data_IF_059852642976
#
_entry.id   IF_059852642976
#
_cell.length_a   1.000
_cell.length_b   1.000
_cell.length_c   1.000
_cell.angle_alpha   90.00
_cell.angle_beta   90.00
_cell.angle_gamma   90.00
#
_symmetry.space_group_name_H-M   'P 1'
#
loop_
_entity.id
_entity.type
_entity.pdbx_description
1 polymer ?
#
# COMPACT_ATOMS: atom_id res chain seq x y z
N UNK A 1 -15.54 0.15 20.42
CA UNK A 1 -14.05 0.78 20.49
C UNK A 1 -14.07 0.22 18.96
N UNK A 2 -13.78 1.48 18.21
CA UNK A 2 -12.99 1.14 16.46
C UNK A 2 -11.64 0.37 16.92
N UNK A 3 -11.06 -0.64 16.15
CA UNK A 3 -10.01 -0.94 15.98
C UNK A 3 -9.47 -0.47 15.13
N UNK A 4 -8.07 1.08 15.67
CA UNK A 4 -7.78 1.31 14.45
C UNK A 4 -6.39 0.16 13.64
N UNK A 5 -6.04 -0.35 12.47
CA UNK A 5 -5.01 -0.87 12.04
C UNK A 5 -4.35 -0.07 10.83
N UNK A 6 -2.58 -0.86 11.01
CA UNK A 6 -2.46 0.89 9.84
C UNK A 6 -2.45 -0.13 8.36
N UNK A 7 -2.02 0.38 7.17
CA UNK A 7 -2.33 -0.47 5.89
C UNK A 7 -1.39 -1.26 6.19
N UNK A 8 -0.25 -1.01 6.56
CA UNK A 8 0.75 -2.39 6.21
C UNK A 8 0.31 -4.07 7.00
N UNK A 9 -0.60 -3.60 8.19
CA UNK A 9 -1.05 -4.67 9.04
C UNK A 9 -2.34 -4.92 8.19
N UNK A 10 -3.07 -4.52 7.76
CA UNK A 10 -3.82 -5.25 6.79
C UNK A 10 -3.23 -5.93 5.65
N UNK A 11 -2.26 -5.51 5.00
CA UNK A 11 -1.60 -6.51 4.11
C UNK A 11 -0.68 -7.46 4.10
N UNK A 12 -0.30 -7.65 5.37
CA UNK A 12 0.12 -8.62 6.35
C UNK A 12 -0.72 -9.35 6.41
N UNK A 13 -2.08 -9.39 6.98
CA UNK A 13 -3.10 -10.41 7.15
C UNK A 13 -3.91 -10.93 5.90
N UNK A 14 -4.57 -10.42 5.45
CA UNK A 14 -5.02 -10.17 4.39
C UNK A 14 -4.92 -9.44 3.26
N UNK A 15 -3.94 -9.56 2.15
CA UNK A 15 -3.51 -8.84 1.43
C UNK A 15 -4.61 -8.68 -0.03
N UNK A 16 -5.65 -9.54 -0.39
CA UNK A 16 -6.41 -9.34 -1.58
C UNK A 16 -7.79 -8.77 -0.87
N UNK A 17 -8.22 -9.01 0.66
CA UNK A 17 -8.75 -7.89 1.43
C UNK A 17 -8.62 -6.85 1.42
N UNK A 18 -7.20 -6.56 2.15
CA UNK A 18 -6.75 -5.13 2.29
C UNK A 18 -6.79 -4.18 0.73
N UNK A 19 -5.90 -4.58 -0.53
CA UNK A 19 -6.45 -4.17 -1.72
C UNK A 19 -7.66 -3.95 -1.91
N UNK A 20 -8.69 -4.64 -1.29
CA UNK A 20 -9.79 -4.68 -2.05
C UNK A 20 -10.77 -3.30 -1.21
N UNK A 21 -10.58 -2.99 0.15
CA UNK A 21 -10.40 -2.55 1.27
C UNK A 21 -9.89 -0.76 0.64
N UNK A 22 -8.73 -0.80 0.02
CA UNK A 22 -7.82 0.29 -0.33
C UNK A 22 -8.21 1.10 -1.88
N UNK A 23 -8.24 -0.03 -2.41
CA UNK A 23 -8.11 -0.07 -3.79
C UNK A 23 -9.41 -0.61 -4.68
N UNK A 24 -10.22 -1.05 -3.85
CA UNK A 24 -11.01 -1.97 -4.73
C UNK A 24 -10.83 -2.87 -5.43
N UNK A 25 -11.76 -4.32 -5.67
CA UNK A 25 -10.65 -5.55 -6.03
C UNK A 25 -10.33 -5.73 -7.70
N UNK A 26 -8.75 -5.70 -7.26
CA UNK A 26 -7.73 -5.66 -7.92
C UNK A 26 -7.61 -4.09 -8.66
N UNK A 27 -7.82 -3.04 -8.03
CA UNK A 27 -7.90 -1.86 -7.95
C UNK A 27 -6.03 -1.01 -8.21
N UNK A 28 -5.26 -1.55 -7.51
CA UNK A 28 -3.85 -1.46 -7.55
C UNK A 28 -3.25 -2.19 -8.70
N UNK A 29 -3.72 -2.99 -9.54
CA UNK A 29 -3.17 -3.70 -10.57
C UNK A 29 -4.04 -3.34 -12.26
N UNK A 30 -4.61 -2.31 -11.93
CA UNK A 30 -5.61 -2.04 -13.07
C UNK A 30 -5.68 -0.50 -13.54
N UNK A 31 -5.73 0.17 -14.89
CA UNK A 31 -5.92 1.45 -15.27
C UNK A 31 -4.31 2.47 -15.10
N UNK A 32 -4.88 3.36 -14.00
CA UNK A 32 -4.04 4.60 -13.92
C UNK A 32 -3.04 4.01 -13.14
N UNK A 33 -3.05 2.85 -12.03
CA UNK A 33 -2.42 2.32 -11.20
C UNK A 33 -1.17 1.38 -11.81
N UNK A 34 -1.78 0.34 -12.59
CA UNK A 34 -0.80 -0.19 -13.55
C UNK A 34 0.14 0.07 -14.64
N UNK A 35 -0.69 1.62 -15.27
CA UNK A 35 0.32 2.26 -15.68
C UNK A 35 1.57 3.09 -15.67
N UNK A 36 1.35 3.31 -14.03
CA UNK A 36 1.90 4.30 -13.16
C UNK A 36 3.21 3.38 -12.88
N UNK A 37 2.54 2.02 -12.62
CA UNK A 37 3.36 0.72 -11.94
C UNK A 37 4.65 0.62 -13.45
N UNK A 38 3.93 0.70 -14.45
CA UNK A 38 4.85 0.64 -16.13
C UNK A 38 5.57 1.24 -15.72
N UNK A 39 4.91 2.70 -15.77
CA UNK A 39 6.21 3.86 -15.92
C UNK A 39 7.40 3.99 -15.05
N UNK A 40 6.70 3.34 -13.58
CA UNK A 40 8.12 3.57 -13.05
C UNK A 40 8.90 2.43 -12.90
N UNK A 41 8.48 1.23 -13.79
CA UNK A 41 9.79 -0.12 -14.41
C UNK A 41 10.26 0.48 -15.42
N UNK A 42 10.11 1.31 -16.36
CA UNK A 42 10.16 1.67 -17.25
C UNK A 42 9.52 0.73 -18.89
N UNK A 43 9.00 0.08 -18.23
CA UNK A 43 7.92 -0.48 -19.33
C UNK A 43 6.30 -0.89 -19.27
N UNK A 44 5.73 -0.90 -20.54
CA UNK A 44 4.52 -1.71 -20.23
C UNK A 44 4.35 -3.05 -19.91
N UNK A 45 3.37 -3.11 -18.63
CA UNK A 45 3.05 -4.50 -18.29
C UNK A 45 1.90 -5.21 -19.27
N UNK A 46 1.90 -5.86 -20.09
CA UNK A 46 0.64 -6.36 -20.94
C UNK A 46 -0.45 -6.95 -20.15
N UNK A 47 0.90 -7.87 -19.51
CA UNK A 47 -0.34 -8.93 -18.41
C UNK A 47 -0.43 -8.67 -17.31
N UNK A 48 -0.45 -7.35 -16.51
CA UNK A 48 -0.82 -6.91 -15.39
C UNK A 48 -1.99 -7.41 -15.35
N UNK A 49 -3.14 -7.89 -15.87
CA UNK A 49 -4.30 -8.47 -15.43
C UNK A 49 -4.47 -9.68 -15.06
N UNK A 50 -3.07 -10.72 -15.42
CA UNK A 50 -2.66 -11.91 -14.91
C UNK A 50 -2.29 -11.74 -13.38
N UNK A 51 -1.53 -10.79 -13.13
CA UNK A 51 -0.97 -10.83 -11.53
C UNK A 51 -2.05 -11.09 -11.02
N UNK A 52 -1.64 -11.76 -9.78
CA UNK A 52 -2.71 -12.04 -8.44
C UNK A 52 -2.94 -10.86 -7.55
N UNK A 53 -4.04 -10.82 -7.13
CA UNK A 53 -4.43 -10.09 -6.62
C UNK A 53 -3.69 -9.58 -5.32
N UNK A 54 -3.73 -8.72 -4.01
CA UNK A 54 -3.04 -8.32 -3.26
C UNK A 54 -1.51 -7.83 -3.10
N UNK A 55 -1.29 -7.62 -4.41
CA UNK A 55 0.05 -6.90 -4.77
C UNK A 55 -0.29 -5.19 -4.61
N UNK A 56 0.93 -5.40 -3.70
CA UNK A 56 1.10 -3.78 -3.59
C UNK A 56 2.36 -3.05 -4.35
N UNK A 57 1.38 -2.46 -5.31
CA UNK A 57 2.87 -1.30 -6.45
C UNK A 57 4.22 -1.48 -5.35
N UNK A 58 4.87 -1.21 -6.13
CA UNK A 58 6.75 -1.35 -5.88
C UNK A 58 6.82 0.39 -5.51
N UNK A 59 6.38 1.45 -6.14
CA UNK A 59 6.14 2.45 -6.30
C UNK A 59 5.28 3.12 -4.94
N UNK A 60 4.21 2.39 -4.39
CA UNK A 60 3.45 2.61 -3.34
C UNK A 60 4.37 1.71 -2.01
N UNK A 61 5.06 0.99 -2.32
CA UNK A 61 5.79 0.26 -1.13
C UNK A 61 7.24 0.35 -1.00
N UNK A 62 7.54 1.63 -1.11
CA UNK A 62 8.72 2.36 -0.76
C UNK A 62 8.37 3.01 0.29
N UNK A 63 9.32 3.19 1.71
CA UNK A 63 8.81 4.21 2.42
C UNK A 63 9.57 5.57 2.08
N UNK A 64 9.93 6.64 2.10
CA UNK A 64 10.27 8.02 1.48
C UNK A 64 11.07 8.08 2.79
N UNK A 65 11.99 7.17 3.58
CA UNK A 65 13.41 7.68 4.50
C UNK A 65 12.12 7.05 5.92
N UNK A 66 13.42 7.07 6.96
CA UNK A 66 13.61 6.21 8.11
C UNK A 66 11.57 5.81 8.81
N UNK A 67 11.15 4.89 8.60
CA UNK A 67 9.61 4.21 9.49
C UNK A 67 8.81 4.58 10.29
N UNK A 68 7.65 4.36 10.19
CA UNK A 68 6.83 4.60 10.92
C UNK A 68 6.71 4.60 12.32
N UNK A 69 6.37 5.84 13.65
CA UNK A 69 5.95 5.83 14.43
C UNK A 69 5.41 6.31 14.73
N UNK A 70 4.55 5.02 15.65
CA UNK A 70 3.15 5.01 16.30
C UNK A 70 3.84 5.65 17.66
N UNK A 71 2.53 6.60 18.19
CA UNK A 71 2.08 6.91 19.56
C UNK A 71 1.54 5.29 20.33
N UNK A 72 2.32 4.93 21.28
CA UNK A 72 2.25 4.44 21.98
C UNK A 72 2.37 4.79 23.39
N UNK A 73 1.04 4.27 23.90
CA UNK A 73 1.04 5.08 25.71
C UNK A 73 2.55 4.65 26.34
N UNK A 74 2.78 5.80 27.01
CA UNK A 74 4.01 5.79 27.88
C UNK A 74 5.48 5.79 27.23
N UNK A 75 5.28 6.33 25.90
CA UNK A 75 6.69 6.78 24.88
C UNK A 75 6.92 7.96 24.73
N UNK A 76 7.94 9.03 24.58
CA UNK A 76 7.79 10.05 23.45
C UNK A 76 7.79 9.69 22.31
N UNK A 77 7.34 10.80 21.97
CA UNK A 77 6.75 11.04 19.82
C UNK A 77 8.23 10.43 19.07
N UNK A 78 7.95 9.53 18.54
CA UNK A 78 8.89 9.10 16.77
C UNK A 78 8.78 9.36 15.67
N UNK A 79 9.37 9.43 14.53
CA UNK A 79 8.69 9.70 13.35
C UNK A 79 8.20 8.72 12.36
N UNK A 80 7.28 8.81 11.87
CA UNK A 80 6.27 8.23 10.94
C UNK A 80 6.74 7.97 9.52
N UNK A 81 7.35 7.64 8.65
CA UNK A 81 7.68 7.94 7.30
C UNK A 81 7.09 7.02 6.22
N UNK A 82 6.09 6.50 6.85
CA UNK A 82 5.30 5.97 5.64
C UNK A 82 3.71 5.39 5.87
N UNK A 83 2.71 5.99 5.56
CA UNK A 83 1.32 5.70 5.82
C UNK A 83 0.12 6.30 5.02
N UNK A 84 0.27 6.43 3.94
CA UNK A 84 -0.37 7.49 3.17
C UNK A 84 -1.41 7.11 1.91
N UNK A 85 -2.54 7.89 1.31
CA UNK A 85 -2.94 9.21 1.51
C UNK A 85 -4.23 9.68 2.17
N UNK A 86 -4.68 10.46 2.72
CA UNK A 86 -5.70 11.51 3.27
C UNK A 86 -5.72 12.73 1.63
N UNK A 87 -7.38 11.36 1.63
CA UNK A 87 -8.43 12.08 0.91
C UNK A 87 -9.50 11.23 1.75
#
# INVERSE_FOLDING_TARGET
MRTERSLAELFVVDPERAEALTWGRRGALKGASLAALGAALGAAMPFGSRMPGGLLPAALAQPAGDAPVLRMDGKAPLLLLGERPLV
#
